data_IF_426014497782
#
_entry.id   IF_426014497782
#
_cell.length_a   1.000
_cell.length_b   1.000
_cell.length_c   1.000
_cell.angle_alpha   90.00
_cell.angle_beta   90.00
_cell.angle_gamma   90.00
#
_symmetry.space_group_name_H-M   'P 1'
#
loop_
_entity.id
_entity.type
_entity.pdbx_description
1 polymer ?
#
# COMPACT_ATOMS: atom_id res chain seq x y z
N UNK A 1 -17.26 6.26 -23.26
CA UNK A 1 -17.56 6.22 -22.07
C UNK A 1 -18.54 7.23 -21.27
N UNK A 2 -19.03 8.50 -22.01
CA UNK A 2 -19.93 9.47 -21.85
C UNK A 2 -20.71 8.66 -21.22
N UNK A 3 -21.46 7.91 -21.91
CA UNK A 3 -23.17 7.69 -21.60
C UNK A 3 -23.24 7.07 -20.52
N UNK A 4 -22.08 6.74 -20.08
CA UNK A 4 -22.14 5.72 -18.55
C UNK A 4 -21.83 6.66 -17.34
N UNK A 5 -21.41 7.98 -17.34
CA UNK A 5 -21.50 8.20 -16.23
C UNK A 5 -22.62 8.62 -15.03
N UNK A 6 -23.98 8.72 -16.28
CA UNK A 6 -25.24 9.11 -15.73
C UNK A 6 -25.59 8.29 -15.09
N UNK A 7 -25.69 6.69 -15.34
CA UNK A 7 -25.82 5.75 -14.69
C UNK A 7 -25.42 5.33 -13.58
N UNK A 8 -24.52 6.12 -12.72
CA UNK A 8 -23.89 6.14 -11.55
C UNK A 8 -24.56 7.14 -10.57
N UNK A 9 -24.86 6.23 -8.95
CA UNK A 9 -25.33 7.27 -8.08
C UNK A 9 -23.38 7.66 -7.70
N UNK A 10 -22.39 7.05 -7.81
CA UNK A 10 -21.30 7.36 -7.30
C UNK A 10 -20.00 6.58 -7.94
N UNK A 11 -19.21 7.59 -7.42
CA UNK A 11 -17.78 6.85 -8.94
C UNK A 11 -16.34 7.18 -7.37
N UNK A 12 -16.17 6.49 -7.05
CA UNK A 12 -14.56 6.05 -6.40
C UNK A 12 -13.44 6.47 -7.39
N UNK A 13 -12.28 7.19 -6.92
CA UNK A 13 -11.59 7.50 -7.94
C UNK A 13 -9.96 7.70 -7.44
N UNK A 14 -9.52 6.14 -7.51
CA UNK A 14 -7.81 6.24 -6.75
C UNK A 14 -6.88 7.47 -6.88
N UNK A 15 -6.90 8.01 -6.00
CA UNK A 15 -5.64 9.23 -5.71
C UNK A 15 -4.39 8.60 -6.56
N UNK A 16 -3.55 9.39 -7.60
CA UNK A 16 -2.56 9.58 -7.96
C UNK A 16 -2.24 10.94 -8.78
N UNK A 17 -1.17 11.13 -8.89
CA UNK A 17 -0.54 11.99 -9.69
C UNK A 17 -1.51 12.63 -10.71
N UNK A 18 -2.14 11.61 -11.64
CA UNK A 18 -2.54 11.24 -12.95
C UNK A 18 -4.09 11.53 -12.63
N UNK A 19 -4.77 11.30 -11.54
CA UNK A 19 -5.99 11.26 -11.88
C UNK A 19 -6.09 12.55 -10.79
N UNK A 20 -5.51 13.04 -10.51
CA UNK A 20 -5.54 14.76 -9.91
C UNK A 20 -6.86 15.56 -10.40
N UNK A 21 -7.07 15.94 -11.89
CA UNK A 21 -8.09 16.20 -12.64
C UNK A 21 -9.14 15.55 -13.07
N UNK A 22 -9.46 14.20 -12.38
CA UNK A 22 -10.87 13.52 -13.00
C UNK A 22 -12.12 13.70 -12.19
N UNK A 23 -11.83 14.14 -10.92
CA UNK A 23 -12.75 14.56 -9.80
C UNK A 23 -13.95 16.10 -10.85
N UNK A 24 -12.74 16.84 -11.04
CA UNK A 24 -12.61 18.24 -12.24
C UNK A 24 -13.96 17.53 -13.15
N UNK A 25 -13.24 16.99 -14.02
CA UNK A 25 -13.46 16.64 -15.35
C UNK A 25 -15.22 15.67 -14.99
N UNK A 26 -15.19 14.70 -14.15
CA UNK A 26 -16.38 14.07 -13.93
C UNK A 26 -17.81 15.27 -13.37
N UNK A 27 -17.39 16.33 -11.97
CA UNK A 27 -18.48 17.35 -12.08
C UNK A 27 -18.75 18.28 -13.30
N UNK A 28 -17.81 18.42 -14.10
CA UNK A 28 -18.54 19.62 -15.20
C UNK A 28 -19.37 18.64 -16.36
N UNK A 29 -19.20 17.05 -15.85
CA UNK A 29 -20.45 15.89 -16.91
C UNK A 29 -21.77 15.94 -15.97
N UNK A 30 -21.60 15.73 -14.58
CA UNK A 30 -22.64 15.65 -13.57
C UNK A 30 -22.70 15.81 -12.47
N UNK A 31 -22.88 17.32 -12.30
CA UNK A 31 -22.86 17.41 -10.65
C UNK A 31 -23.78 17.14 -9.90
N UNK A 32 -24.46 16.26 -10.16
CA UNK A 32 -25.28 15.22 -8.93
C UNK A 32 -24.52 13.80 -8.49
N UNK A 33 -23.54 13.35 -9.04
CA UNK A 33 -22.82 12.28 -9.04
C UNK A 33 -22.00 12.24 -7.75
N UNK A 34 -21.95 11.50 -7.06
CA UNK A 34 -21.25 11.46 -5.74
C UNK A 34 -19.85 11.05 -6.17
N UNK A 35 -18.48 12.07 -5.63
CA UNK A 35 -17.43 11.77 -6.34
C UNK A 35 -16.56 11.47 -4.58
N UNK A 36 -15.91 10.09 -4.77
CA UNK A 36 -14.65 9.65 -3.59
C UNK A 36 -13.38 9.81 -4.19
N UNK A 37 -12.60 10.88 -3.88
CA UNK A 37 -11.39 10.62 -4.33
C UNK A 37 -10.33 10.05 -3.36
N UNK A 38 -9.73 8.36 -3.25
CA UNK A 38 -9.49 8.23 -2.09
C UNK A 38 -8.21 7.96 -2.21
N UNK A 39 -7.37 8.45 -1.36
CA UNK A 39 -5.96 8.32 -0.81
C UNK A 39 -5.92 6.65 -0.52
N UNK A 40 -5.26 5.82 -0.99
CA UNK A 40 -4.97 4.77 -0.86
C UNK A 40 -3.59 4.16 -0.35
N UNK A 41 -2.72 5.12 -0.75
CA UNK A 41 -1.34 5.11 -0.55
C UNK A 41 -1.09 6.60 0.10
N UNK A 42 -0.28 6.26 1.25
CA UNK A 42 0.05 7.44 1.67
C UNK A 42 0.45 8.92 0.73
N UNK A 43 -0.17 10.04 0.82
CA UNK A 43 0.05 11.20 0.35
C UNK A 43 1.20 11.25 -0.64
N UNK A 44 2.31 11.46 0.48
CA UNK A 44 3.88 11.14 -0.40
C UNK A 44 4.22 10.86 -1.81
N UNK A 45 3.51 9.82 -2.22
CA UNK A 45 2.99 8.68 -3.43
C UNK A 45 2.30 10.07 -4.59
N UNK A 46 1.25 10.60 -3.78
CA UNK A 46 0.16 10.97 -4.57
C UNK A 46 0.10 12.38 -4.75
N UNK A 47 -0.93 13.05 -5.50
CA UNK A 47 -1.26 14.64 -5.50
C UNK A 47 -1.76 15.05 -4.07
N UNK A 48 -0.99 16.16 -3.98
CA UNK A 48 -1.56 16.91 -2.77
C UNK A 48 -2.85 17.61 -2.74
N UNK A 49 -3.80 16.72 -1.36
CA UNK A 49 -5.06 16.85 -1.72
C UNK A 49 -5.66 18.77 -1.52
N UNK A 50 -4.42 19.70 -1.49
CA UNK A 50 -4.90 21.07 -1.48
C UNK A 50 -5.23 21.54 -3.19
N UNK A 51 -4.19 20.44 -4.19
CA UNK A 51 -4.76 21.13 -5.16
C UNK A 51 -5.61 19.88 -5.88
N UNK A 52 -6.71 19.45 -5.33
CA UNK A 52 -7.70 18.72 -5.33
C UNK A 52 -9.02 19.43 -4.80
N UNK A 53 -9.78 20.18 -5.52
CA UNK A 53 -10.82 21.03 -4.74
C UNK A 53 -12.08 20.22 -4.12
N UNK A 54 -12.56 20.80 -2.98
CA UNK A 54 -13.58 19.65 -2.43
C UNK A 54 -15.05 20.33 -3.06
N UNK A 55 -15.28 20.97 -3.79
CA UNK A 55 -16.32 21.41 -4.64
C UNK A 55 -16.40 20.03 -5.90
N UNK A 56 -15.61 19.63 -5.98
CA UNK A 56 -15.58 18.59 -6.56
C UNK A 56 -15.78 17.11 -6.18
N UNK A 57 -14.96 17.31 -5.16
CA UNK A 57 -15.36 15.46 -4.63
C UNK A 57 -15.10 15.28 -3.10
N UNK A 58 -15.02 14.55 -2.03
CA UNK A 58 -14.65 14.38 -0.83
C UNK A 58 -13.51 13.40 -1.14
N UNK A 59 -13.00 13.60 0.11
CA UNK A 59 -11.41 13.26 -0.33
C UNK A 59 -11.35 12.63 1.21
N UNK A 60 -10.75 10.88 0.77
CA UNK A 60 -10.79 9.57 2.25
C UNK A 60 -9.57 8.91 1.97
N UNK A 61 -8.74 8.95 3.48
CA UNK A 61 -7.09 8.34 3.11
C UNK A 61 -7.67 7.22 4.50
N UNK A 62 -7.11 6.44 4.01
CA UNK A 62 -6.50 4.92 5.21
C UNK A 62 -5.42 5.12 6.10
N UNK A 63 -4.58 6.02 5.74
CA UNK A 63 -4.09 6.42 6.59
C UNK A 63 -4.34 7.64 7.67
N UNK A 64 -4.17 7.83 9.54
CA UNK A 64 -4.88 8.40 10.02
C UNK A 64 -3.81 9.78 10.26
N UNK A 65 -2.75 9.69 9.94
CA UNK A 65 -2.04 10.72 9.87
C UNK A 65 -2.31 11.70 9.06
N UNK A 66 -2.30 11.43 7.57
CA UNK A 66 -2.66 11.88 6.19
C UNK A 66 -4.27 12.62 6.76
N UNK A 67 -4.92 11.59 7.62
CA UNK A 67 -6.43 12.02 7.74
C UNK A 67 -6.18 13.79 8.85
N UNK A 68 -5.45 13.68 9.28
CA UNK A 68 -5.26 14.55 10.86
C UNK A 68 -4.75 15.58 9.85
N UNK A 69 -3.76 15.35 9.45
CA UNK A 69 -2.89 16.61 8.43
C UNK A 69 -3.59 16.86 7.69
N UNK A 70 -4.29 16.75 6.23
CA UNK A 70 -4.86 17.29 5.41
C UNK A 70 -6.73 17.79 5.15
N UNK A 71 -6.88 16.78 6.60
CA UNK A 71 -8.64 16.83 6.94
C UNK A 71 -9.60 16.30 6.10
N UNK A 72 -9.04 15.09 5.91
CA UNK A 72 -9.71 14.42 4.84
C UNK A 72 -10.58 13.00 6.04
N UNK A 73 -11.05 12.25 5.22
CA UNK A 73 -12.44 11.37 6.07
C UNK A 73 -11.54 9.81 5.87
N UNK A 74 -11.82 9.10 7.06
CA UNK A 74 -10.91 8.39 7.51
C UNK A 74 -11.83 6.94 6.39
N UNK A 75 -10.95 6.17 5.89
CA UNK A 75 -11.24 5.14 5.12
C UNK A 75 -10.82 3.36 5.63
N UNK A 76 -10.99 2.50 5.11
CA UNK A 76 -10.20 1.50 5.75
C UNK A 76 -9.30 1.21 4.54
N UNK A 77 -8.27 0.26 4.37
CA UNK A 77 -7.45 -0.62 3.16
C UNK A 77 -8.64 -1.22 2.32
N UNK A 78 -8.18 -1.64 1.43
CA UNK A 78 -8.77 -2.41 0.58
C UNK A 78 -8.04 -4.14 0.48
N UNK A 79 -8.96 -4.94 -0.05
CA UNK A 79 -7.98 -6.00 -0.35
C UNK A 79 -8.98 -7.05 -1.61
N UNK A 80 -7.95 -7.32 -2.45
CA UNK A 80 -8.42 -8.16 -3.19
C UNK A 80 -9.13 -9.76 -2.82
N UNK A 81 -10.37 -10.07 -2.87
CA UNK A 81 -10.39 -11.48 -2.17
C UNK A 81 -10.18 -12.38 -3.65
N UNK A 82 -10.12 -12.25 -4.30
CA UNK A 82 -10.00 -12.95 -5.52
C UNK A 82 -8.37 -13.11 -5.84
N UNK A 83 -7.48 -13.09 -5.06
CA UNK A 83 -6.05 -13.13 -4.45
C UNK A 83 -6.28 -14.86 -3.86
N UNK A 84 -6.57 -16.45 -4.99
CA UNK A 84 -5.87 -17.26 -4.70
C UNK A 84 -4.64 -17.73 -5.05
N UNK A 85 -3.53 -17.79 -3.93
CA UNK A 85 -2.27 -18.20 -4.18
C UNK A 85 -2.50 -19.86 -3.66
N UNK A 86 -2.07 -20.89 -4.66
CA UNK A 86 -1.59 -22.43 -4.05
C UNK A 86 -0.58 -22.29 -2.90
N UNK A 87 -0.96 -23.16 -2.04
CA UNK A 87 -0.41 -23.63 -0.60
C UNK A 87 0.95 -24.31 -1.41
N UNK A 88 2.23 -23.44 -1.14
CA UNK A 88 3.33 -24.06 -1.27
C UNK A 88 4.30 -24.50 -0.55
N UNK A 89 5.30 -24.90 -0.27
CA UNK A 89 6.13 -26.05 0.39
C UNK A 89 7.01 -24.70 1.45
N UNK A 90 6.75 -24.78 2.37
CA UNK A 90 7.23 -23.41 3.26
C UNK A 90 8.95 -23.81 2.76
N UNK A 91 9.38 -22.16 2.71
CA UNK A 91 11.15 -22.28 2.52
C UNK A 91 11.67 -21.36 3.63
N UNK A 92 10.73 -20.34 3.89
CA UNK A 92 11.05 -18.95 4.68
C UNK A 92 9.79 -19.20 6.04
N UNK A 93 10.86 -18.81 6.80
CA UNK A 93 10.07 -18.74 8.50
C UNK A 93 9.61 -17.13 8.29
N UNK A 94 10.32 -16.07 8.32
CA UNK A 94 9.75 -14.86 7.84
C UNK A 94 10.18 -13.89 6.45
N UNK A 95 8.85 -13.78 5.98
CA UNK A 95 9.46 -13.48 4.54
C UNK A 95 8.91 -11.49 4.85
N UNK A 96 10.09 -10.40 4.22
CA UNK A 96 9.88 -9.03 4.56
C UNK A 96 9.42 -8.32 2.88
N UNK A 97 8.68 -7.55 2.87
CA UNK A 97 8.78 -7.22 0.82
C UNK A 97 8.91 -5.48 1.23
N UNK A 98 9.64 -4.53 0.79
CA UNK A 98 9.89 -3.19 1.05
C UNK A 98 10.47 -2.48 0.55
N UNK A 99 10.40 -0.64 0.19
CA UNK A 99 11.07 -0.11 -0.26
C UNK A 99 12.38 0.06 1.39
N UNK A 100 13.25 0.50 0.90
CA UNK A 100 14.49 0.62 2.39
C UNK A 100 13.41 2.04 2.96
N UNK A 101 13.45 3.48 2.85
CA UNK A 101 12.83 3.89 3.08
C UNK A 101 12.81 4.68 4.78
N UNK A 102 14.33 4.16 5.07
CA UNK A 102 15.01 4.24 6.00
C UNK A 102 14.71 3.28 7.41
N UNK A 103 14.28 1.88 7.16
CA UNK A 103 14.11 0.86 7.24
C UNK A 103 16.04 -0.45 7.86
N UNK A 104 16.58 0.85 7.22
CA UNK A 104 17.69 -0.84 6.83
C UNK A 104 18.79 -0.61 8.44
N UNK A 105 18.26 0.43 9.11
CA UNK A 105 19.39 -0.22 10.70
C UNK A 105 18.62 -1.09 11.44
N UNK A 106 16.84 -1.18 11.27
CA UNK A 106 16.29 -2.11 12.12
C UNK A 106 15.80 -3.48 11.28
N UNK A 107 15.93 -3.49 9.61
CA UNK A 107 16.23 -4.64 9.27
C UNK A 107 17.98 -5.44 9.28
N UNK A 108 18.37 -4.70 9.37
CA UNK A 108 20.14 -5.57 9.65
C UNK A 108 19.75 -6.14 10.96
N UNK A 109 19.66 -5.31 12.22
CA UNK A 109 19.46 -5.89 13.48
C UNK A 109 18.57 -7.06 13.11
N UNK A 110 17.32 -6.88 13.09
CA UNK A 110 16.62 -8.17 12.79
C UNK A 110 16.85 -9.28 12.05
N UNK A 111 17.99 -9.08 10.64
CA UNK A 111 18.72 -10.13 10.16
C UNK A 111 19.84 -11.13 10.88
N UNK A 112 20.00 -10.09 12.21
CA UNK A 112 21.02 -10.64 12.92
C UNK A 112 20.66 -11.54 13.62
N UNK A 113 19.54 -11.00 14.15
CA UNK A 113 19.18 -11.88 15.62
C UNK A 113 18.62 -12.74 14.90
N UNK A 114 17.76 -12.77 13.66
CA UNK A 114 17.10 -13.82 12.47
C UNK A 114 18.22 -15.34 12.36
N UNK A 115 19.29 -14.75 12.07
CA UNK A 115 20.61 -15.42 12.09
C UNK A 115 20.53 -16.30 13.38
N UNK A 116 21.24 -15.38 14.45
CA UNK A 116 20.98 -15.84 15.39
C UNK A 116 20.62 -17.49 16.51
N UNK A 117 19.21 -16.74 16.02
CA UNK A 117 18.23 -18.10 16.63
C UNK A 117 17.71 -18.71 15.70
N UNK A 118 18.39 -19.10 14.29
CA UNK A 118 17.84 -19.92 13.44
C UNK A 118 17.04 -19.91 12.50
N UNK A 119 16.34 -18.63 12.53
CA UNK A 119 15.45 -18.55 11.56
C UNK A 119 15.72 -18.42 10.10
N UNK A 120 14.55 -18.62 9.13
CA UNK A 120 15.19 -18.79 8.06
C UNK A 120 14.18 -17.36 7.36
N UNK A 121 14.93 -15.92 6.92
CA UNK A 121 13.63 -15.65 6.43
C UNK A 121 14.62 -15.01 5.22
N UNK A 122 13.61 -14.06 4.55
CA UNK A 122 13.37 -13.60 2.79
C UNK A 122 13.43 -11.99 3.04
N UNK A 123 14.57 -11.35 2.95
CA UNK A 123 14.11 -9.70 2.83
C UNK A 123 14.43 -9.20 1.32
N UNK A 124 13.09 -9.14 0.92
CA UNK A 124 12.94 -9.15 -0.63
C UNK A 124 12.96 -6.86 -0.38
N UNK A 125 14.48 -6.30 -0.53
CA UNK A 125 14.52 -4.99 -0.26
C UNK A 125 14.82 -4.37 -1.07
N UNK A 126 13.90 -3.05 -1.83
CA UNK A 126 13.87 -2.62 -3.32
C UNK A 126 14.43 -1.06 -2.65
N UNK A 127 15.84 -0.46 -3.81
CA UNK A 127 16.33 0.50 -3.58
C UNK A 127 15.55 1.85 -3.69
N UNK A 128 15.71 2.60 -3.10
CA UNK A 128 15.16 4.30 -3.00
C UNK A 128 16.18 5.19 -2.75
N UNK A 129 15.56 6.54 -2.01
CA UNK A 129 16.73 7.64 -1.76
C UNK A 129 17.02 7.51 -0.75
N UNK A 130 16.64 6.55 0.13
CA UNK A 130 17.53 6.65 1.61
C UNK A 130 18.35 5.22 1.82
N UNK A 131 18.63 4.76 0.58
CA UNK A 131 19.07 3.56 0.75
C UNK A 131 20.97 3.70 0.94
N UNK A 132 21.48 2.85 1.29
CA UNK A 132 22.61 3.82 2.41
C UNK A 132 23.67 2.72 1.50
N UNK A 133 22.85 1.33 0.70
CA UNK A 133 24.00 0.65 0.54
C UNK A 133 24.30 -0.65 1.09
N UNK A 134 23.90 -0.71 2.45
CA UNK A 134 24.14 -1.47 3.56
C UNK A 134 23.62 -2.90 3.18
N UNK A 135 22.33 -3.16 2.27
CA UNK A 135 21.95 -4.28 1.64
C UNK A 135 22.04 -4.94 0.28
N UNK A 136 21.96 -5.96 -0.16
CA UNK A 136 22.02 -6.15 -1.39
C UNK A 136 20.52 -5.50 -2.07
N UNK A 137 20.64 -4.85 -2.50
CA UNK A 137 18.79 -4.08 -2.90
C UNK A 137 18.63 -5.00 -4.00
N UNK A 138 17.12 -4.79 -4.80
CA UNK A 138 16.40 -6.25 -5.68
C UNK A 138 15.60 -5.13 -6.48
N UNK A 139 15.08 -5.49 -7.52
CA UNK A 139 14.26 -5.16 -8.69
C UNK A 139 12.85 -5.73 -7.20
N UNK A 140 12.08 -4.10 -8.00
CA UNK A 140 10.53 -4.49 -7.76
C UNK A 140 9.90 -5.90 -8.33
N UNK A 141 9.20 -6.56 -7.72
CA UNK A 141 8.29 -7.65 -7.89
C UNK A 141 6.86 -7.29 -7.98
N UNK A 142 6.73 -7.78 -9.27
CA UNK A 142 5.39 -8.02 -9.92
C UNK A 142 4.60 -8.39 -8.45
N UNK A 143 3.24 -8.58 -8.36
CA UNK A 143 2.44 -8.60 -7.38
C UNK A 143 2.35 -10.39 -7.13
N UNK A 144 2.17 -11.07 -8.13
CA UNK A 144 1.93 -12.38 -8.50
C UNK A 144 3.13 -13.28 -7.46
N UNK A 145 4.83 -12.82 -7.84
CA UNK A 145 5.96 -12.97 -6.89
C UNK A 145 6.10 -12.89 -5.77
N UNK A 146 5.16 -12.03 -5.74
CA UNK A 146 4.93 -11.32 -4.31
C UNK A 146 4.17 -12.73 -3.42
N UNK A 147 2.83 -12.55 -3.93
CA UNK A 147 1.94 -13.98 -3.43
C UNK A 147 2.82 -15.39 -3.01
N UNK A 148 3.68 -15.93 -4.03
CA UNK A 148 4.37 -16.74 -4.64
C UNK A 148 5.45 -16.91 -3.52
N UNK A 149 6.11 -15.34 -3.02
CA UNK A 149 7.24 -15.70 -1.33
C UNK A 149 5.90 -15.78 -0.36
N UNK A 150 4.61 -14.79 -0.44
CA UNK A 150 4.00 -15.18 0.82
C UNK A 150 3.70 -17.13 0.87
N UNK A 151 3.36 -17.50 -0.43
CA UNK A 151 3.22 -18.51 0.33
C UNK A 151 3.66 -19.60 0.78
N UNK A 152 5.41 -19.40 0.51
CA UNK A 152 6.42 -20.05 1.05
C UNK A 152 6.87 -19.41 2.04
N UNK A 153 6.46 -18.90 3.17
CA UNK A 153 6.58 -18.14 4.19
C UNK A 153 5.39 -18.30 5.02
N UNK A 154 5.83 -18.43 6.38
CA UNK A 154 5.37 -18.76 7.33
C UNK A 154 4.98 -17.49 7.96
N UNK A 155 5.33 -16.25 8.01
CA UNK A 155 5.19 -15.28 8.67
C UNK A 155 5.82 -14.07 7.64
N UNK A 156 4.39 -12.85 7.84
CA UNK A 156 4.85 -12.03 6.92
C UNK A 156 5.35 -10.55 8.10
N UNK A 157 6.81 -10.25 7.74
CA UNK A 157 7.34 -9.34 8.78
C UNK A 157 7.00 -7.75 7.93
N UNK A 158 5.80 -7.05 8.79
CA UNK A 158 5.68 -5.35 8.50
C UNK A 158 6.23 -4.76 8.86
N UNK A 159 7.25 -3.43 8.48
CA UNK A 159 7.71 -2.50 9.02
C UNK A 159 7.27 -1.07 8.56
N UNK A 160 6.75 -0.41 9.05
CA UNK A 160 6.24 0.79 9.24
C UNK A 160 7.13 1.90 8.16
N UNK A 161 6.94 2.86 7.76
CA UNK A 161 7.92 3.94 7.29
C UNK A 161 7.46 5.01 8.35
N UNK A 162 8.38 6.26 8.05
CA UNK A 162 8.45 6.79 9.11
C UNK A 162 7.01 7.53 8.92
N UNK A 163 6.64 8.97 9.59
CA UNK A 163 5.08 9.02 9.36
C UNK A 163 4.00 8.57 8.61
N UNK A 164 4.04 7.03 9.09
CA UNK A 164 3.07 6.08 8.14
C UNK A 164 2.45 5.24 9.52
N UNK A 165 1.11 5.74 9.85
CA UNK A 165 0.48 4.56 10.89
C UNK A 165 -0.75 3.88 10.32
N UNK A 166 -0.99 4.25 8.86
CA UNK A 166 -2.06 2.93 8.62
C UNK A 166 -1.27 1.92 8.18
N UNK A 167 -1.86 0.53 8.81
CA UNK A 167 -1.29 -0.65 7.87
C UNK A 167 -1.69 -0.78 6.25
N UNK A 168 -0.65 -1.16 6.07
CA UNK A 168 -0.46 -1.12 4.40
C UNK A 168 -1.08 -2.44 4.08
N UNK A 169 -0.90 -3.28 2.93
CA UNK A 169 -1.91 -4.80 2.40
C UNK A 169 -0.92 -5.58 2.84
N UNK A 170 -0.02 -5.64 4.06
CA UNK A 170 0.65 -6.67 4.39
C UNK A 170 -0.08 -7.56 5.48
N UNK A 171 -0.72 -7.04 6.38
CA UNK A 171 -1.28 -7.64 7.60
C UNK A 171 -2.68 -8.10 6.64
N UNK A 172 -3.54 -7.20 5.66
CA UNK A 172 -4.62 -8.36 5.18
C UNK A 172 -4.35 -9.29 4.05
N UNK A 173 -3.38 -9.08 3.68
CA UNK A 173 -2.55 -10.19 3.24
C UNK A 173 -2.04 -11.88 3.85
N UNK A 174 -1.74 -11.40 5.35
CA UNK A 174 -1.28 -12.06 6.13
C UNK A 174 -2.63 -12.72 6.53
N UNK A 175 -3.77 -11.98 7.19
CA UNK A 175 -5.13 -12.47 7.62
C UNK A 175 -5.49 -13.40 6.39
N UNK A 176 -5.83 -12.74 5.02
CA UNK A 176 -6.42 -13.54 4.28
C UNK A 176 -6.00 -15.02 3.50
N UNK A 177 -4.50 -15.36 3.28
CA UNK A 177 -3.42 -15.84 3.42
C UNK A 177 -3.61 -16.86 4.43
N UNK A 178 -3.48 -16.90 5.56
CA UNK A 178 -3.45 -17.52 6.85
C UNK A 178 -2.01 -18.10 6.93
N UNK A 179 -1.09 -16.39 7.28
CA UNK A 179 -0.13 -16.16 7.50
C UNK A 179 0.25 -15.43 9.31
N UNK A 180 1.34 -15.74 9.70
CA UNK A 180 1.74 -14.93 11.28
C UNK A 180 2.10 -13.71 10.43
N UNK A 181 1.35 -12.17 11.41
CA UNK A 181 1.60 -11.31 11.22
C UNK A 181 2.10 -10.27 12.65
#
# INVERSE_FOLDING_TARGET
MEKKINSYEGVVVFASRLSANVPKWIYKKNKKIRVIFWYSNPINKSVNPKKVFEKYCKKWSFDEQDCLKYNLQRNTQYFYKKILVQRNTIKYDVFFLGNEKGRGEILEKLAEEFISMGIKFYFHIVRDKTSSGKFEYKAPLKYEKVLDYISQSNAILEIMQNGQNGLTLRPLEALFLNKKF
#
